data_IF_752370364723
#
_entry.id   IF_752370364723
#
_cell.length_a   1.000
_cell.length_b   1.000
_cell.length_c   1.000
_cell.angle_alpha   90.00
_cell.angle_beta   90.00
_cell.angle_gamma   90.00
#
_symmetry.space_group_name_H-M   'P 1'
#
loop_
_entity.id
_entity.type
_entity.pdbx_description
1 polymer ?
#
# COMPACT_ATOMS: atom_id res chain seq x y z
N UNK A 1 -45.54 -26.01 -24.45
CA UNK A 1 -46.62 -24.91 -23.85
C UNK A 1 -46.38 -24.71 -22.31
N UNK A 2 -46.09 -23.28 -21.88
CA UNK A 2 -45.95 -23.14 -20.71
C UNK A 2 -46.65 -22.16 -20.39
N UNK A 3 -47.22 -22.30 -19.10
CA UNK A 3 -48.25 -20.81 -18.36
C UNK A 3 -47.91 -20.03 -17.59
N UNK A 4 -48.13 -18.52 -17.57
CA UNK A 4 -47.67 -17.97 -16.35
C UNK A 4 -49.61 -17.46 -15.54
N UNK A 5 -49.07 -17.32 -14.52
CA UNK A 5 -50.06 -16.73 -13.71
C UNK A 5 -50.16 -14.94 -13.70
N UNK A 6 -51.52 -14.82 -14.01
CA UNK A 6 -51.70 -13.78 -14.27
C UNK A 6 -51.57 -13.03 -12.69
N UNK A 7 -51.71 -11.56 -12.20
CA UNK A 7 -51.65 -10.69 -11.30
C UNK A 7 -52.52 -10.48 -10.50
N UNK A 8 -53.21 -10.17 -11.70
CA UNK A 8 -54.88 -9.07 -11.67
C UNK A 8 -56.00 -9.92 -10.99
N UNK A 9 -56.04 -11.79 -11.87
CA UNK A 9 -57.16 -12.53 -11.22
C UNK A 9 -56.14 -13.95 -11.27
N UNK A 10 -55.11 -14.22 -11.13
CA UNK A 10 -54.64 -15.31 -10.21
C UNK A 10 -54.63 -16.43 -11.36
N UNK A 11 -55.55 -16.71 -12.71
CA UNK A 11 -55.88 -17.32 -13.67
C UNK A 11 -54.50 -18.10 -14.52
N UNK A 12 -54.24 -18.74 -15.00
CA UNK A 12 -52.90 -19.97 -15.74
C UNK A 12 -53.34 -19.75 -17.22
N UNK A 13 -52.20 -18.26 -17.53
CA UNK A 13 -52.31 -17.76 -19.48
C UNK A 13 -51.64 -18.52 -20.31
N UNK A 14 -52.14 -19.05 -20.86
CA UNK A 14 -51.29 -20.28 -22.06
C UNK A 14 -50.08 -19.18 -22.53
N UNK A 15 -49.09 -19.35 -23.14
CA UNK A 15 -48.55 -18.69 -23.59
C UNK A 15 -47.89 -19.19 -25.09
N UNK A 16 -48.20 -18.93 -26.46
CA UNK A 16 -47.55 -18.95 -27.92
C UNK A 16 -45.89 -19.23 -27.55
N UNK A 17 -45.40 -19.96 -28.18
CA UNK A 17 -43.82 -19.71 -28.18
C UNK A 17 -43.54 -18.85 -29.42
N UNK A 18 -42.91 -18.28 -28.94
CA UNK A 18 -42.38 -16.34 -30.20
C UNK A 18 -43.31 -14.92 -29.92
N UNK A 19 -44.48 -15.22 -29.16
CA UNK A 19 -45.16 -14.00 -28.88
C UNK A 19 -44.35 -13.69 -27.28
N UNK A 20 -44.70 -12.21 -27.49
CA UNK A 20 -43.72 -11.39 -26.81
C UNK A 20 -44.81 -10.74 -25.46
N UNK A 21 -45.96 -10.86 -26.09
CA UNK A 21 -47.67 -10.61 -25.25
C UNK A 21 -48.48 -11.74 -24.97
N UNK A 22 -49.15 -11.93 -23.90
CA UNK A 22 -50.21 -12.99 -24.00
C UNK A 22 -51.26 -12.10 -23.10
N UNK A 23 -52.31 -12.61 -23.54
CA UNK A 23 -54.01 -11.89 -23.01
C UNK A 23 -54.30 -13.30 -21.99
N UNK A 24 -54.91 -12.47 -20.87
CA UNK A 24 -55.36 -13.16 -19.97
C UNK A 24 -56.77 -13.63 -20.58
N UNK A 25 -57.00 -14.60 -20.34
CA UNK A 25 -58.91 -14.93 -20.94
C UNK A 25 -59.87 -15.02 -20.13
N UNK A 26 -59.24 -14.61 -18.75
CA UNK A 26 -60.17 -14.48 -17.54
C UNK A 26 -60.25 -12.49 -17.51
N UNK A 27 -59.56 -11.78 -17.46
CA UNK A 27 -59.82 -10.40 -17.24
C UNK A 27 -59.64 -9.42 -18.14
N UNK A 28 -59.48 -9.81 -19.61
CA UNK A 28 -58.29 -9.56 -20.40
C UNK A 28 -57.47 -8.45 -20.21
N UNK A 29 -56.10 -8.84 -19.58
CA UNK A 29 -55.10 -7.97 -19.04
C UNK A 29 -54.06 -8.35 -20.24
N UNK A 30 -53.51 -7.22 -20.32
CA UNK A 30 -52.51 -7.80 -21.70
C UNK A 30 -51.02 -7.73 -21.05
N UNK A 31 -50.64 -9.16 -20.57
CA UNK A 31 -49.12 -9.54 -20.07
C UNK A 31 -48.11 -9.11 -21.38
N UNK A 32 -47.34 -8.54 -20.56
CA UNK A 32 -46.00 -8.31 -21.27
C UNK A 32 -44.62 -9.26 -21.02
N UNK A 33 -44.52 -9.73 -22.10
CA UNK A 33 -43.35 -11.07 -21.83
C UNK A 33 -42.28 -11.03 -21.88
N UNK A 34 -41.03 -11.31 -21.13
CA UNK A 34 -40.16 -11.27 -22.00
C UNK A 34 -39.39 -11.47 -22.67
N UNK A 35 -39.02 -11.14 -23.58
CA UNK A 35 -38.54 -11.40 -25.33
C UNK A 35 -37.71 -12.60 -25.30
N UNK A 36 -38.11 -13.65 -25.79
CA UNK A 36 -37.34 -14.70 -25.90
C UNK A 36 -36.51 -15.73 -25.06
N UNK A 37 -37.00 -16.68 -24.78
CA UNK A 37 -36.12 -17.93 -24.36
C UNK A 37 -36.04 -18.09 -23.10
N UNK A 38 -36.34 -19.28 -22.61
CA UNK A 38 -35.19 -19.67 -21.38
C UNK A 38 -34.20 -19.32 -21.08
N UNK A 39 -34.05 -18.07 -20.27
CA UNK A 39 -32.31 -18.09 -19.63
C UNK A 39 -32.68 -18.04 -18.21
N UNK A 40 -32.57 -18.91 -17.18
CA UNK A 40 -32.79 -18.67 -15.94
C UNK A 40 -32.36 -17.16 -15.63
N UNK A 41 -32.89 -16.78 -14.65
CA UNK A 41 -32.00 -15.76 -13.13
C UNK A 41 -31.44 -17.15 -12.44
N UNK A 42 -30.56 -17.47 -13.39
CA UNK A 42 -29.21 -18.11 -12.63
C UNK A 42 -28.10 -17.12 -12.95
N UNK A 43 -28.07 -16.45 -11.77
CA UNK A 43 -26.90 -15.42 -11.79
C UNK A 43 -26.19 -15.45 -12.37
N UNK A 44 -26.02 -14.50 -12.87
CA UNK A 44 -24.80 -14.44 -14.26
C UNK A 44 -23.34 -14.81 -13.43
N UNK A 45 -23.13 -15.69 -13.50
CA UNK A 45 -21.45 -16.17 -13.01
C UNK A 45 -20.87 -15.32 -13.57
N UNK A 46 -20.06 -14.23 -12.87
CA UNK A 46 -19.27 -13.27 -12.98
C UNK A 46 -18.06 -13.84 -13.17
N UNK A 47 -17.55 -14.48 -14.89
CA UNK A 47 -16.50 -15.22 -14.69
C UNK A 47 -15.05 -14.63 -14.75
N UNK A 48 -14.00 -15.07 -13.74
CA UNK A 48 -12.78 -14.82 -13.60
C UNK A 48 -12.28 -13.71 -14.74
N UNK A 49 -12.52 -14.25 -16.21
CA UNK A 49 -12.21 -13.72 -17.19
C UNK A 49 -12.64 -12.55 -17.29
N UNK A 50 -14.33 -11.59 -17.06
CA UNK A 50 -15.14 -10.80 -17.27
C UNK A 50 -14.75 -9.96 -16.02
N UNK A 51 -14.20 -10.75 -14.67
CA UNK A 51 -13.80 -9.79 -13.49
C UNK A 51 -12.19 -9.01 -13.91
N UNK A 52 -11.81 -9.71 -14.75
CA UNK A 52 -9.96 -9.14 -14.68
C UNK A 52 -10.05 -8.34 -15.84
N UNK A 53 -11.33 -8.38 -17.06
CA UNK A 53 -11.17 -7.62 -18.42
C UNK A 53 -11.46 -6.42 -17.24
N UNK A 54 -12.41 -6.43 -16.55
CA UNK A 54 -12.85 -4.97 -16.23
C UNK A 54 -11.59 -4.73 -14.92
N UNK A 55 -11.17 -5.24 -14.08
CA UNK A 55 -9.68 -4.93 -13.61
C UNK A 55 -8.98 -4.57 -14.62
N UNK A 56 -8.33 -4.96 -15.63
CA UNK A 56 -7.30 -4.19 -16.47
C UNK A 56 -7.63 -2.63 -17.11
N UNK A 57 -9.33 -2.57 -17.29
CA UNK A 57 -10.12 -1.48 -17.55
C UNK A 57 -9.41 -0.07 -16.69
N UNK A 58 -9.70 -1.18 -15.48
CA UNK A 58 -9.50 0.38 -13.95
C UNK A 58 -7.97 0.31 -14.48
N UNK A 59 -7.08 -0.53 -14.42
CA UNK A 59 -5.75 -0.70 -14.76
C UNK A 59 -4.99 0.85 -15.62
N UNK A 60 -6.05 0.64 -16.68
CA UNK A 60 -5.14 1.52 -17.89
C UNK A 60 -6.23 2.92 -17.40
N UNK A 61 -7.20 3.08 -16.99
CA UNK A 61 -7.56 4.28 -16.73
C UNK A 61 -7.13 4.96 -15.61
N UNK A 62 -6.03 4.44 -14.42
CA UNK A 62 -5.43 4.83 -13.46
C UNK A 62 -5.99 4.62 -12.20
N UNK A 63 -6.84 3.70 -12.21
CA UNK A 63 -7.73 3.51 -11.15
C UNK A 63 -7.91 2.38 -9.99
N UNK A 64 -6.34 2.50 -9.38
CA UNK A 64 -5.51 1.81 -8.60
C UNK A 64 -6.64 1.16 -7.40
N UNK A 65 -7.36 1.55 -7.22
CA UNK A 65 -8.44 1.00 -5.81
C UNK A 65 -9.16 0.39 -6.07
N UNK A 66 -10.53 0.72 -7.46
CA UNK A 66 -11.05 -0.45 -8.12
C UNK A 66 -10.55 -1.51 -8.72
N UNK A 67 -9.12 -1.02 -9.48
CA UNK A 67 -8.58 -2.27 -9.76
C UNK A 67 -7.82 -3.31 -9.24
N UNK A 68 -7.77 -3.27 -7.69
CA UNK A 68 -6.76 -4.19 -6.64
C UNK A 68 -8.26 -4.64 -6.19
N UNK A 69 -9.16 -4.34 -5.89
CA UNK A 69 -10.51 -4.85 -5.67
C UNK A 69 -10.85 -6.06 -6.35
N UNK A 70 -11.39 -5.34 -7.83
CA UNK A 70 -11.26 -6.31 -8.96
C UNK A 70 -10.41 -7.59 -8.96
N UNK A 71 -9.32 -7.32 -9.14
CA UNK A 71 -8.47 -8.51 -8.99
C UNK A 71 -8.26 -9.59 -7.79
N UNK A 72 -8.51 -9.03 -6.54
CA UNK A 72 -9.17 -9.80 -5.48
C UNK A 72 -10.68 -10.30 -5.93
N UNK A 73 -11.13 -10.27 -6.61
CA UNK A 73 -12.37 -10.98 -6.60
C UNK A 73 -11.87 -11.95 -7.91
N UNK A 74 -11.27 -11.56 -8.93
CA UNK A 74 -10.78 -12.74 -9.78
C UNK A 74 -10.07 -13.62 -8.86
N UNK A 75 -8.95 -13.56 -7.97
CA UNK A 75 -8.49 -14.84 -7.38
C UNK A 75 -9.47 -15.07 -6.20
N UNK A 76 -10.47 -14.61 -6.14
CA UNK A 76 -11.16 -15.35 -5.27
C UNK A 76 -12.21 -16.38 -6.24
N UNK A 77 -12.07 -15.80 -7.44
CA UNK A 77 -13.09 -16.90 -8.13
C UNK A 77 -12.44 -17.99 -9.10
N UNK A 78 -10.59 -17.64 -8.98
CA UNK A 78 -10.01 -18.39 -9.46
C UNK A 78 -8.55 -18.05 -9.43
N UNK A 79 -7.79 -18.65 -8.25
CA UNK A 79 -6.91 -18.41 -7.19
C UNK A 79 -5.65 -19.03 -8.29
N UNK A 80 -5.81 -19.33 -9.67
CA UNK A 80 -4.78 -20.14 -10.26
C UNK A 80 -4.63 -19.16 -11.43
N UNK A 81 -5.31 -17.91 -11.69
CA UNK A 81 -5.12 -17.05 -12.62
C UNK A 81 -3.89 -16.00 -12.28
N UNK A 82 -2.52 -16.85 -13.28
CA UNK A 82 -1.71 -16.44 -13.66
C UNK A 82 -1.74 -14.77 -13.63
N UNK A 83 -2.67 -14.09 -14.77
CA UNK A 83 -2.47 -13.01 -15.21
C UNK A 83 -3.26 -11.79 -14.16
N UNK A 84 -3.98 -12.09 -12.83
CA UNK A 84 -4.37 -11.61 -11.81
C UNK A 84 -2.95 -11.42 -10.70
N UNK A 85 -2.57 -12.19 -10.83
CA UNK A 85 -1.13 -12.00 -9.91
C UNK A 85 -0.24 -11.19 -10.30
N UNK A 86 0.12 -11.13 -11.67
CA UNK A 86 1.04 -10.19 -12.55
C UNK A 86 0.20 -8.67 -12.62
N UNK A 87 -1.18 -8.57 -12.66
CA UNK A 87 -1.57 -7.22 -12.71
C UNK A 87 -1.41 -7.00 -10.84
N UNK A 88 -1.66 -7.59 -10.12
CA UNK A 88 -1.17 -7.10 -8.40
C UNK A 88 0.03 -6.48 -8.40
N UNK A 89 0.83 -7.16 -9.09
CA UNK A 89 2.78 -6.84 -8.90
C UNK A 89 2.58 -5.59 -9.88
N UNK A 90 1.68 -5.22 -10.78
CA UNK A 90 1.83 -4.28 -11.83
C UNK A 90 1.11 -3.10 -10.46
N UNK A 91 0.53 -3.51 -9.99
CA UNK A 91 -0.02 -2.13 -8.87
C UNK A 91 0.62 -2.16 -7.48
N UNK A 92 1.39 -2.88 -7.35
CA UNK A 92 2.31 -2.69 -5.61
C UNK A 92 3.77 -2.07 -6.68
N UNK A 93 3.92 -2.18 -8.22
CA UNK A 93 5.00 -1.71 -8.38
C UNK A 93 4.72 -0.45 -9.18
N UNK A 94 3.68 0.29 -9.27
CA UNK A 94 3.32 1.86 -9.51
C UNK A 94 3.06 1.60 -11.07
N UNK A 95 2.87 0.41 -12.30
CA UNK A 95 2.62 -0.22 -13.30
C UNK A 95 1.63 0.33 -13.36
N UNK A 96 1.02 1.14 -14.41
CA UNK A 96 -0.31 0.99 -15.35
C UNK A 96 -0.38 0.45 -16.39
N UNK A 97 0.77 -0.01 -17.22
CA UNK A 97 0.91 -0.61 -18.37
C UNK A 97 2.13 -1.79 -18.03
N UNK A 98 2.25 -2.62 -19.01
CA UNK A 98 3.64 -3.74 -19.02
C UNK A 98 4.79 -2.97 -19.38
N UNK A 99 4.91 -1.98 -20.52
CA UNK A 99 6.17 -1.30 -20.96
C UNK A 99 6.33 -0.40 -19.62
N UNK A 100 6.00 0.12 -18.44
CA UNK A 100 6.06 0.89 -17.30
C UNK A 100 6.99 -0.23 -16.20
N UNK A 101 6.73 -1.50 -16.70
CA UNK A 101 7.52 -2.58 -16.13
C UNK A 101 8.93 -2.54 -16.22
N UNK A 102 9.15 -2.28 -17.35
CA UNK A 102 10.45 -2.17 -17.83
C UNK A 102 11.98 -1.60 -17.31
N UNK A 103 11.09 -0.13 -16.76
CA UNK A 103 12.04 0.81 -16.36
C UNK A 103 12.11 0.73 -14.36
N UNK A 104 11.49 -0.40 -14.24
CA UNK A 104 11.58 -0.34 -12.80
C UNK A 104 12.83 -0.24 -11.58
N UNK A 105 13.06 0.22 -10.75
CA UNK A 105 14.10 0.78 -10.01
C UNK A 105 14.45 -0.45 -8.75
N UNK A 106 14.05 -1.41 -9.37
CA UNK A 106 13.82 -2.44 -8.33
C UNK A 106 13.72 -3.90 -8.76
N UNK A 107 14.32 -4.83 -8.69
CA UNK A 107 13.58 -6.72 -9.00
C UNK A 107 12.82 -6.98 -8.82
N UNK A 108 12.07 -7.64 -9.91
CA UNK A 108 10.74 -8.09 -9.59
C UNK A 108 10.99 -10.08 -9.00
N UNK A 109 12.40 -10.32 -9.23
CA UNK A 109 12.16 -11.63 -8.91
C UNK A 109 11.90 -12.66 -7.77
N UNK A 110 12.28 -11.96 -6.71
CA UNK A 110 11.58 -12.11 -5.27
C UNK A 110 10.36 -11.91 -4.62
N UNK A 111 9.86 -11.15 -5.70
CA UNK A 111 8.10 -10.86 -5.36
C UNK A 111 7.32 -11.58 -5.36
N UNK A 112 6.47 -12.28 -4.32
CA UNK A 112 5.84 -13.63 -4.00
C UNK A 112 4.74 -13.58 -5.11
N UNK A 113 3.96 -11.91 -5.37
CA UNK A 113 3.22 -12.28 -6.78
C UNK A 113 3.40 -12.67 -8.51
N UNK A 114 4.88 -12.15 -8.16
CA UNK A 114 5.69 -12.39 -9.20
C UNK A 114 5.95 -14.33 -9.67
N UNK A 115 6.28 -14.83 -8.14
CA UNK A 115 6.57 -16.15 -8.57
C UNK A 115 5.18 -16.63 -8.34
N UNK A 116 4.11 -16.57 -8.26
CA UNK A 116 2.97 -17.09 -8.36
C UNK A 116 2.50 -17.38 -9.93
N UNK A 117 2.60 -15.69 -10.80
CA UNK A 117 2.30 -15.49 -12.33
C UNK A 117 3.08 -16.56 -12.73
N UNK A 118 4.76 -16.78 -12.74
CA UNK A 118 5.15 -17.61 -13.32
C UNK A 118 4.47 -18.79 -13.22
N UNK A 119 4.54 -19.51 -11.86
CA UNK A 119 4.16 -20.86 -11.43
C UNK A 119 2.99 -21.53 -12.01
N UNK A 120 1.56 -20.46 -12.23
CA UNK A 120 0.24 -20.24 -12.96
C UNK A 120 -0.06 -20.46 -14.64
N UNK A 121 1.27 -19.33 -14.52
CA UNK A 121 1.00 -19.12 -16.18
C UNK A 121 1.13 -20.34 -17.52
N UNK A 122 0.85 -19.98 -18.14
CA UNK A 122 1.11 -20.53 -19.74
C UNK A 122 2.21 -20.12 -20.06
N UNK A 123 2.93 -21.53 -20.96
CA UNK A 123 4.24 -20.91 -21.45
C UNK A 123 4.47 -19.69 -22.07
N UNK A 124 3.64 -19.08 -23.04
CA UNK A 124 3.36 -18.22 -23.70
C UNK A 124 3.73 -16.99 -22.24
N UNK A 125 3.03 -17.12 -21.59
CA UNK A 125 2.73 -16.28 -20.68
C UNK A 125 4.11 -15.50 -19.62
N UNK A 126 4.62 -16.93 -19.21
CA UNK A 126 5.85 -17.19 -18.75
C UNK A 126 7.18 -17.22 -19.06
N UNK A 127 7.33 -17.37 -20.33
CA UNK A 127 7.80 -16.73 -21.14
C UNK A 127 7.90 -14.75 -21.34
N UNK A 128 6.88 -14.48 -21.25
CA UNK A 128 6.75 -12.50 -21.07
C UNK A 128 6.73 -12.36 -19.95
N UNK A 129 6.98 -12.81 -19.01
CA UNK A 129 6.99 -12.43 -17.56
C UNK A 129 8.38 -12.13 -17.26
N UNK A 130 9.17 -13.34 -17.68
CA UNK A 130 10.83 -13.50 -17.37
C UNK A 130 11.74 -12.85 -18.42
N UNK A 131 11.30 -12.49 -19.35
CA UNK A 131 11.78 -11.39 -20.70
C UNK A 131 11.52 -9.90 -19.91
N UNK A 132 10.54 -9.80 -19.26
CA UNK A 132 10.06 -8.35 -18.55
C UNK A 132 11.44 -8.19 -17.56
N UNK A 133 11.61 -9.48 -17.11
CA UNK A 133 12.34 -9.06 -15.25
C UNK A 133 13.74 -9.06 -16.15
N UNK A 134 14.33 -9.65 -17.02
CA UNK A 134 15.47 -9.92 -18.17
C UNK A 134 15.69 -8.18 -18.09
N UNK A 135 14.47 -7.45 -18.81
CA UNK A 135 14.98 -6.37 -19.30
C UNK A 135 15.03 -4.60 -17.74
N UNK A 136 14.36 -5.35 -16.70
CA UNK A 136 14.25 -4.99 -15.79
C UNK A 136 15.63 -4.41 -15.08
N UNK A 137 16.22 -6.40 -15.18
CA UNK A 137 17.68 -6.53 -14.42
C UNK A 137 18.79 -5.62 -15.64
N UNK A 138 18.20 -5.91 -16.96
CA UNK A 138 19.42 -4.70 -17.94
C UNK A 138 19.54 -3.57 -17.39
N UNK A 139 18.03 -2.89 -17.15
CA UNK A 139 17.84 -1.40 -16.56
C UNK A 139 18.60 -1.00 -15.34
N UNK A 140 18.51 -2.49 -14.41
CA UNK A 140 19.36 -1.79 -13.48
C UNK A 140 20.77 -1.89 -13.12
N UNK A 141 21.30 -3.01 -14.07
CA UNK A 141 22.67 -2.08 -14.23
C UNK A 141 23.10 -1.96 -15.35
N UNK A 142 21.97 -0.69 -15.87
CA UNK A 142 22.67 0.50 -17.02
C UNK A 142 23.53 1.59 -16.16
N UNK A 143 23.56 2.26 -17.03
CA UNK A 143 24.69 3.59 -16.67
C UNK A 143 23.96 4.47 -15.70
N UNK A 144 22.81 4.49 -16.21
CA UNK A 144 21.78 6.16 -15.45
C UNK A 144 21.41 5.38 -13.86
N UNK A 145 21.25 4.10 -13.43
CA UNK A 145 21.28 3.75 -12.21
C UNK A 145 22.11 3.88 -11.40
N UNK A 146 23.25 3.31 -12.19
CA UNK A 146 24.42 3.04 -11.52
C UNK A 146 24.92 4.37 -11.16
N UNK A 147 24.62 5.30 -11.87
CA UNK A 147 25.07 7.13 -11.50
C UNK A 147 24.28 7.47 -11.05
N UNK A 148 23.07 7.03 -10.52
CA UNK A 148 22.03 7.26 -9.22
C UNK A 148 22.37 6.52 -8.19
N UNK A 149 22.40 5.95 -8.10
CA UNK A 149 23.39 4.87 -6.93
C UNK A 149 24.76 6.02 -6.18
N UNK A 150 25.43 6.24 -7.58
CA UNK A 150 26.83 6.72 -6.95
C UNK A 150 26.32 8.28 -6.49
N UNK A 151 25.20 8.74 -7.09
CA UNK A 151 24.94 10.02 -6.52
C UNK A 151 24.32 9.95 -5.09
N UNK A 152 23.66 9.00 -4.72
CA UNK A 152 22.91 9.18 -3.71
C UNK A 152 23.94 8.62 -2.62
N UNK A 153 24.68 7.79 -3.16
CA UNK A 153 26.04 7.25 -1.78
C UNK A 153 26.74 8.66 -1.63
N UNK A 154 26.76 9.68 -2.24
CA UNK A 154 27.83 10.83 -2.22
C UNK A 154 26.64 12.16 -1.34
N UNK A 155 25.46 11.60 -1.60
CA UNK A 155 24.58 12.70 -1.00
C UNK A 155 24.48 12.40 0.61
N UNK A 156 24.52 10.41 0.35
CA UNK A 156 24.66 10.39 2.42
C UNK A 156 26.29 10.46 2.79
N UNK A 157 27.06 10.57 2.36
CA UNK A 157 28.27 11.23 2.72
C UNK A 157 28.40 12.50 2.90
N UNK A 158 28.02 13.18 2.63
CA UNK A 158 27.79 14.36 2.52
C UNK A 158 27.38 15.30 3.47
N UNK A 159 25.61 13.90 4.23
CA UNK A 159 25.05 14.28 5.27
C UNK A 159 25.62 13.73 6.57
N UNK A 160 26.08 12.47 6.04
CA UNK A 160 26.92 11.88 7.76
C UNK A 160 28.03 12.66 7.89
N UNK A 161 29.17 13.83 7.23
CA UNK A 161 30.01 14.82 7.48
C UNK A 161 29.56 15.93 8.32
N UNK A 162 28.39 16.48 7.65
CA UNK A 162 27.86 17.42 8.08
C UNK A 162 26.97 17.13 9.51
N UNK A 163 26.49 15.99 9.59
CA UNK A 163 26.15 15.42 11.05
C UNK A 163 27.14 15.30 11.92
N UNK A 164 27.81 14.84 11.37
CA UNK A 164 29.52 14.60 12.33
C UNK A 164 29.83 15.97 13.10
N UNK A 165 30.45 17.30 12.04
CA UNK A 165 30.60 18.07 12.65
C UNK A 165 29.96 18.93 13.46
N UNK A 166 28.65 18.74 13.30
CA UNK A 166 27.61 18.92 14.10
C UNK A 166 27.37 18.67 15.25
N UNK A 167 27.41 17.61 15.37
CA UNK A 167 28.16 16.47 16.53
C UNK A 167 29.03 17.34 17.86
N UNK A 168 30.18 17.16 16.40
CA UNK A 168 31.49 17.47 16.96
C UNK A 168 30.81 18.97 17.70
N UNK A 169 30.70 19.93 17.08
CA UNK A 169 30.59 21.43 17.56
C UNK A 169 29.63 21.39 18.93
N UNK A 170 28.45 20.42 18.77
CA UNK A 170 27.36 20.28 20.33
C UNK A 170 28.60 19.74 21.19
N UNK A 171 29.17 18.85 21.60
CA UNK A 171 30.43 18.06 22.18
C UNK A 171 31.07 19.13 22.84
N UNK A 172 31.38 20.52 22.17
CA UNK A 172 32.19 21.14 22.35
C UNK A 172 31.72 22.25 23.28
N UNK A 173 30.50 23.00 22.90
CA UNK A 173 29.95 23.67 23.63
C UNK A 173 29.19 23.30 24.92
N UNK A 174 28.71 21.98 25.15
CA UNK A 174 29.19 21.18 26.24
C UNK A 174 29.72 21.15 26.76
N UNK A 175 31.40 20.96 26.69
CA UNK A 175 32.92 21.02 27.21
C UNK A 175 32.89 22.35 27.69
N UNK A 176 32.69 23.14 27.00
CA UNK A 176 32.42 24.37 27.29
C UNK A 176 32.04 24.73 28.29
N UNK A 177 30.52 24.84 28.37
CA UNK A 177 29.36 25.14 29.65
C UNK A 177 29.53 24.19 30.16
N UNK A 178 30.24 23.49 31.06
CA UNK A 178 30.83 22.74 32.19
C UNK A 178 30.76 23.58 32.88
N UNK A 179 30.40 23.96 34.26
CA UNK A 179 30.79 25.03 34.82
C UNK A 179 31.80 24.29 35.94
N UNK A 180 33.10 25.53 35.89
CA UNK A 180 34.82 25.44 36.92
C UNK A 180 33.91 25.37 38.52
N UNK A 181 33.74 24.17 38.42
CA UNK A 181 33.68 23.76 39.75
C UNK A 181 34.62 24.10 40.65
N UNK A 182 35.18 24.94 40.67
CA UNK A 182 36.21 25.40 41.54
C UNK A 182 35.57 26.08 43.46
N UNK A 183 34.52 25.75 43.74
CA UNK A 183 33.65 25.76 44.99
C UNK A 183 34.65 24.88 46.20
N UNK A 184 35.97 24.19 45.65
CA UNK A 184 36.56 24.00 47.12
C UNK A 184 37.40 25.03 47.93
N UNK A 185 38.26 26.05 47.18
CA UNK A 185 38.82 27.19 48.61
C UNK A 185 37.71 27.56 49.29
N UNK A 186 36.58 28.57 48.73
CA UNK A 186 35.83 29.57 49.57
C UNK A 186 34.98 28.44 50.58
N UNK A 187 35.41 27.12 50.32
CA UNK A 187 33.98 26.54 51.33
C UNK A 187 34.62 26.30 52.93
N UNK A 188 36.34 26.57 53.08
CA UNK A 188 37.09 26.12 54.36
C UNK A 188 36.86 27.49 54.99
N UNK A 189 37.06 28.58 54.30
CA UNK A 189 37.45 29.78 54.55
C UNK A 189 36.15 30.62 54.81
N UNK A 190 34.80 29.84 54.61
CA UNK A 190 33.46 30.56 55.17
C UNK A 190 33.49 30.09 56.15
N UNK A 191 33.73 29.04 56.52
CA UNK A 191 33.19 28.29 57.91
C UNK A 191 34.03 28.85 58.84
N UNK A 192 35.47 28.99 58.60
CA UNK A 192 36.17 29.13 59.67
C UNK A 192 35.97 31.11 60.26
N UNK A 193 35.43 32.00 59.53
CA UNK A 193 34.35 32.85 59.44
C UNK A 193 33.60 33.20 60.26
N UNK A 194 32.76 32.18 59.84
CA UNK A 194 31.57 31.56 60.84
C UNK A 194 31.67 31.53 61.94
N UNK A 195 32.36 30.83 62.45
CA UNK A 195 32.98 29.93 63.67
C UNK A 195 33.60 31.14 64.49
N UNK A 196 34.04 31.81 63.97
CA UNK A 196 34.78 32.84 64.59
C UNK A 196 33.57 34.04 65.20
N UNK A 197 33.29 34.17 63.97
CA UNK A 197 31.74 35.20 64.79
C UNK A 197 30.75 34.72 65.54
N UNK A 198 30.45 33.67 65.16
CA UNK A 198 29.67 32.83 66.60
C UNK A 198 30.05 32.67 68.16
N UNK A 199 31.61 32.53 68.12
CA UNK A 199 32.46 32.18 68.91
C UNK A 199 32.32 33.48 69.93
N UNK A 200 32.69 35.02 68.84
CA UNK A 200 32.60 36.35 70.02
C UNK A 200 31.11 36.54 70.17
N UNK A 201 30.41 36.20 69.32
CA UNK A 201 29.27 36.39 69.81
C UNK A 201 28.40 35.49 71.16
N UNK A 202 29.13 34.38 71.40
CA UNK A 202 28.58 33.79 72.17
C UNK A 202 29.88 34.02 73.71
N UNK A 203 31.59 34.78 73.58
CA UNK A 203 31.96 34.80 74.84
C UNK A 203 31.06 36.90 74.79
N UNK A 204 30.36 37.50 74.09
CA UNK A 204 30.17 38.50 74.51
C UNK A 204 28.51 37.87 75.51
N UNK A 205 27.77 37.68 74.89
CA UNK A 205 26.38 36.93 75.69
C UNK A 205 26.77 36.26 77.05
N UNK A 206 27.86 35.50 76.78
CA UNK A 206 28.64 35.04 78.40
C UNK A 206 29.12 36.28 79.44
N UNK A 207 29.47 37.34 78.71
CA UNK A 207 29.78 38.07 79.73
C UNK A 207 28.91 38.98 79.97
N UNK A 208 27.85 39.19 79.68
CA UNK A 208 26.53 40.32 79.63
C UNK A 208 25.45 39.02 80.34
N UNK A 209 25.82 38.36 80.89
CA UNK A 209 25.08 37.47 82.54
C UNK A 209 25.94 38.14 83.54
#
# INVERSE_FOLDING_TARGET
MWSIKCEQCGASVPIEEGKNTATCPFCDTVICLPSGGRAGREGQMISARSLLQRAKMFLRDGDRIHAASYIEWVLNADASCSEAYWCRLMLKMGADRPEQMEKLECSIAQEPDFLRAVEFGSPEQRETYLACEEKIQQWLQGPEMKAKRENEQYRQEMLRRESAERAEIARALERNSAPETDNREYGCALWVVAGAVLFMLLVVLLTKA
#
